data_IF_469984979550
#
_entry.id   IF_469984979550
#
_cell.length_a   1.000
_cell.length_b   1.000
_cell.length_c   1.000
_cell.angle_alpha   90.00
_cell.angle_beta   90.00
_cell.angle_gamma   90.00
#
_symmetry.space_group_name_H-M   'P 1'
#
loop_
_entity.id
_entity.type
_entity.pdbx_description
1 polymer ?
#
# COMPACT_ATOMS: atom_id res chain seq x y z
N UNK A 1 -10.48 -13.99 -6.78
CA UNK A 1 -9.20 -13.53 -7.28
C UNK A 1 -8.80 -13.62 -8.81
N UNK A 2 -8.56 -12.01 -9.49
CA UNK A 2 -7.99 -11.70 -10.93
C UNK A 2 -6.57 -11.64 -10.58
N UNK A 3 -5.97 -11.64 -11.64
CA UNK A 3 -4.05 -11.03 -11.50
C UNK A 3 -4.45 -10.98 -13.18
N UNK A 4 -3.04 -9.82 -13.48
CA UNK A 4 -2.68 -9.07 -14.57
C UNK A 4 -1.00 -8.91 -14.41
N UNK A 5 -0.47 -8.82 -15.52
CA UNK A 5 0.83 -8.03 -15.48
C UNK A 5 0.89 -6.67 -16.24
N UNK A 6 1.66 -5.50 -16.05
CA UNK A 6 1.94 -4.31 -16.63
C UNK A 6 3.42 -4.41 -16.80
N UNK A 7 3.84 -3.22 -17.90
CA UNK A 7 4.76 -3.14 -17.76
C UNK A 7 5.46 -2.01 -17.78
N UNK A 8 6.54 -1.26 -17.28
CA UNK A 8 6.78 -0.03 -16.54
C UNK A 8 8.29 0.47 -16.73
N UNK A 9 8.47 1.59 -17.72
CA UNK A 9 9.41 1.85 -18.35
C UNK A 9 10.46 2.74 -17.06
N UNK A 10 11.38 2.63 -16.81
CA UNK A 10 12.78 3.56 -16.34
C UNK A 10 13.92 3.67 -16.95
N UNK A 11 14.27 4.79 -16.63
CA UNK A 11 15.48 5.07 -17.47
C UNK A 11 16.55 3.99 -17.64
N UNK A 12 16.63 2.79 -16.94
CA UNK A 12 17.57 1.88 -17.23
C UNK A 12 16.97 0.21 -17.59
N UNK A 13 16.22 0.03 -17.09
CA UNK A 13 15.40 -1.09 -17.77
C UNK A 13 13.76 -1.05 -17.81
N UNK A 14 12.83 -2.06 -18.41
CA UNK A 14 11.73 -2.30 -18.32
C UNK A 14 11.24 -3.12 -17.25
N UNK A 15 10.49 -2.83 -16.44
CA UNK A 15 10.17 -3.84 -15.11
C UNK A 15 8.49 -4.39 -15.09
N UNK A 16 8.72 -5.56 -15.54
CA UNK A 16 7.35 -5.97 -15.44
C UNK A 16 6.80 -6.29 -14.29
N UNK A 17 5.41 -5.84 -13.93
CA UNK A 17 4.48 -5.95 -12.09
C UNK A 17 3.28 -6.83 -12.17
N UNK A 18 3.56 -7.36 -11.39
CA UNK A 18 2.09 -8.18 -11.67
C UNK A 18 1.43 -7.91 -10.46
N UNK A 19 -0.02 -7.44 -10.67
CA UNK A 19 -1.46 -7.33 -9.79
C UNK A 19 -2.23 -8.19 -9.67
N UNK A 20 -2.56 -8.37 -8.28
CA UNK A 20 -3.63 -9.22 -7.81
C UNK A 20 -4.79 -8.16 -7.23
N UNK A 21 -5.77 -8.29 -7.39
CA UNK A 21 -6.97 -7.66 -7.57
C UNK A 21 -8.09 -8.65 -6.01
N UNK A 22 -8.54 -8.34 -5.07
CA UNK A 22 -9.34 -8.76 -3.89
C UNK A 22 -10.49 -7.94 -3.73
N UNK A 23 -11.57 -8.31 -3.81
CA UNK A 23 -12.84 -7.10 -3.53
C UNK A 23 -13.50 -8.02 -2.27
N UNK A 24 -13.70 -7.45 -1.07
CA UNK A 24 -13.49 -8.00 0.27
C UNK A 24 -14.65 -7.03 0.96
N UNK A 25 -16.01 -7.80 1.65
CA UNK A 25 -16.54 -7.06 2.33
C UNK A 25 -15.78 -6.51 3.83
N UNK A 26 -16.17 -5.03 4.69
CA UNK A 26 -15.60 -4.62 5.77
C UNK A 26 -15.18 -5.36 6.67
N UNK A 27 -16.81 -6.15 6.99
CA UNK A 27 -16.92 -7.16 8.03
C UNK A 27 -15.59 -8.52 8.09
N UNK A 28 -15.20 -8.54 7.10
CA UNK A 28 -14.13 -10.05 6.74
C UNK A 28 -13.01 -9.41 6.71
N UNK A 29 -12.57 -8.18 6.38
CA UNK A 29 -11.87 -7.67 6.51
C UNK A 29 -11.46 -7.17 7.51
N UNK A 30 -12.04 -6.64 8.66
CA UNK A 30 -12.07 -6.31 10.10
C UNK A 30 -11.54 -7.88 10.59
N UNK A 31 -11.54 -8.64 10.87
CA UNK A 31 -10.93 -9.97 11.21
C UNK A 31 -9.38 -9.78 11.50
N UNK A 32 -8.80 -9.03 10.60
CA UNK A 32 -7.40 -8.89 10.81
C UNK A 32 -7.09 -7.90 11.33
N UNK A 33 -7.86 -6.85 11.95
CA UNK A 33 -7.94 -6.16 12.56
C UNK A 33 -6.72 -6.00 13.97
N UNK A 34 -5.70 -5.78 13.74
CA UNK A 34 -4.90 -5.78 15.23
C UNK A 34 -4.40 -4.82 15.91
N UNK A 35 -5.31 -3.36 16.27
CA UNK A 35 -4.87 -1.97 16.05
C UNK A 35 -3.48 -2.04 17.63
N UNK A 36 -3.59 -2.21 18.58
CA UNK A 36 -2.30 -2.59 19.55
C UNK A 36 -1.09 -2.91 19.09
N UNK A 37 -1.44 -4.39 18.70
CA UNK A 37 0.20 -4.65 18.13
C UNK A 37 0.57 -4.51 17.06
N UNK A 38 0.10 -3.70 15.85
CA UNK A 38 0.23 -2.96 15.03
C UNK A 38 1.12 -1.65 15.04
N UNK A 39 0.05 -0.90 16.09
CA UNK A 39 0.67 0.42 16.71
C UNK A 39 1.75 0.19 17.49
N UNK A 40 2.24 -1.08 17.65
CA UNK A 40 3.61 -1.22 18.49
C UNK A 40 4.55 -1.63 18.03
N UNK A 41 4.37 -2.69 17.07
CA UNK A 41 5.07 -2.66 15.83
C UNK A 41 5.57 -1.80 15.53
N UNK A 42 4.83 -0.93 15.04
CA UNK A 42 5.70 0.93 14.55
C UNK A 42 6.19 1.37 15.46
N UNK A 43 5.88 1.66 16.89
CA UNK A 43 6.40 2.53 17.88
C UNK A 43 7.97 1.92 17.98
N UNK A 44 7.88 0.47 17.67
CA UNK A 44 9.72 -0.14 18.04
C UNK A 44 10.53 -0.14 16.59
N UNK A 45 10.18 -0.24 15.73
CA UNK A 45 10.02 -0.70 14.11
C UNK A 45 10.69 0.64 13.21
N UNK A 46 9.54 1.49 13.22
CA UNK A 46 9.21 2.37 12.19
C UNK A 46 9.91 3.31 13.09
N UNK A 47 10.76 4.09 12.21
CA UNK A 47 11.27 5.55 12.01
C UNK A 47 10.24 6.83 12.18
N UNK A 48 9.11 7.00 11.43
CA UNK A 48 8.18 7.34 11.05
C UNK A 48 6.68 7.48 11.80
N UNK A 49 7.05 6.32 13.14
CA UNK A 49 5.72 6.55 14.41
C UNK A 49 6.30 8.01 15.18
N UNK A 50 5.09 8.17 15.43
CA UNK A 50 4.52 9.45 16.30
C UNK A 50 4.94 10.99 15.24
N UNK A 51 5.83 10.74 14.34
CA UNK A 51 6.39 12.05 13.79
C UNK A 51 5.29 12.27 12.06
N UNK A 52 4.61 11.71 12.07
CA UNK A 52 3.43 12.32 10.42
C UNK A 52 1.66 11.98 11.25
N UNK A 53 1.10 12.79 10.59
CA UNK A 53 -0.51 12.39 11.07
C UNK A 53 -1.32 11.53 10.32
N UNK A 54 -0.57 10.51 9.56
CA UNK A 54 -1.10 9.47 8.78
C UNK A 54 -0.53 8.52 9.52
N UNK A 55 0.48 8.09 10.87
CA UNK A 55 0.96 7.24 11.48
C UNK A 55 0.02 7.07 13.02
N UNK A 56 0.51 5.96 13.75
CA UNK A 56 0.41 5.65 15.27
C UNK A 56 1.37 7.23 15.45
N UNK A 57 0.58 7.87 17.30
CA UNK A 57 -0.39 6.96 17.86
C UNK A 57 -1.66 7.68 16.62
N UNK A 58 -1.56 9.11 15.98
CA UNK A 58 -2.61 10.04 15.40
C UNK A 58 -3.39 9.24 14.62
N UNK A 59 -2.93 8.00 13.77
CA UNK A 59 -4.04 7.03 12.82
C UNK A 59 -4.60 6.65 13.76
N UNK A 60 -6.31 6.34 13.54
CA UNK A 60 -7.65 5.54 14.10
C UNK A 60 -7.35 4.12 13.82
N UNK A 61 -8.46 3.08 14.64
CA UNK A 61 -8.27 1.84 14.01
C UNK A 61 -9.46 1.97 12.46
N UNK A 62 -8.87 0.79 11.80
CA UNK A 62 -9.62 0.07 11.03
C UNK A 62 -10.92 0.79 10.86
N UNK A 63 -11.75 -0.45 11.78
CA UNK A 63 -13.23 -0.25 11.86
C UNK A 63 -13.50 1.39 12.23
N UNK A 64 -13.01 1.61 13.11
CA UNK A 64 -13.53 3.46 13.02
C UNK A 64 -13.26 4.56 11.80
N UNK A 65 -12.40 3.62 11.18
CA UNK A 65 -11.91 4.99 9.71
C UNK A 65 -12.96 4.08 8.93
N UNK A 66 -13.55 3.20 8.47
CA UNK A 66 -13.89 2.55 7.08
C UNK A 66 -15.62 2.54 7.98
N UNK A 67 -16.25 2.90 8.83
CA UNK A 67 -17.72 2.61 9.79
C UNK A 67 -18.97 2.91 8.35
N UNK A 68 -18.45 3.46 7.07
CA UNK A 68 -19.16 3.90 6.74
C UNK A 68 -19.52 3.36 5.53
N UNK A 69 -18.09 2.62 5.13
CA UNK A 69 -17.88 1.86 3.80
C UNK A 69 -18.42 0.04 4.10
N UNK A 70 -18.89 -0.55 2.82
CA UNK A 70 -19.31 -1.76 2.88
C UNK A 70 -18.18 -2.61 2.32
N UNK A 71 -17.60 -2.45 1.33
CA UNK A 71 -16.07 -2.80 0.24
C UNK A 71 -14.85 -2.30 1.01
N UNK A 72 -14.21 -3.23 0.52
CA UNK A 72 -12.31 -3.19 0.12
C UNK A 72 -11.80 -3.64 -1.11
N UNK A 73 -11.74 -3.51 -2.03
CA UNK A 73 -10.65 -3.72 -2.83
C UNK A 73 -9.40 -3.10 -2.78
N UNK A 74 -8.81 -4.44 -2.42
CA UNK A 74 -6.77 -4.88 -1.88
C UNK A 74 -6.36 -5.15 -3.11
N UNK A 75 -5.52 -4.07 -3.48
CA UNK A 75 -4.36 -4.10 -4.56
C UNK A 75 -3.25 -4.41 -3.87
N UNK A 76 -2.59 -5.52 -4.81
CA UNK A 76 -0.87 -6.25 -4.43
C UNK A 76 -0.17 -6.36 -5.92
N UNK A 77 0.43 -5.46 -6.16
CA UNK A 77 2.10 -5.23 -6.97
C UNK A 77 2.42 -5.61 -6.27
N UNK A 78 3.28 -6.35 -7.45
CA UNK A 78 4.71 -7.05 -6.94
C UNK A 78 6.02 -7.21 -8.31
N UNK A 79 7.28 -7.33 -8.30
CA UNK A 79 8.06 -7.60 -9.45
C UNK A 79 9.54 -8.16 -8.95
N UNK A 80 9.80 -9.40 -9.52
CA UNK A 80 10.76 -9.83 -9.40
C UNK A 80 11.95 -8.88 -9.45
N UNK A 81 13.07 -9.17 -8.16
CA UNK A 81 14.19 -8.53 -7.96
C UNK A 81 15.33 -8.67 -9.13
N UNK A 82 15.22 -10.04 -9.67
CA UNK A 82 16.56 -10.22 -10.49
C UNK A 82 16.61 -9.17 -11.69
N UNK A 83 15.21 -8.52 -12.27
CA UNK A 83 15.05 -7.47 -13.09
C UNK A 83 15.61 -6.40 -12.91
N UNK A 84 16.84 -6.38 -11.44
CA UNK A 84 16.84 -5.23 -10.89
C UNK A 84 18.87 -5.34 -10.87
N UNK A 85 18.91 -6.41 -11.36
CA UNK A 85 20.52 -6.94 -11.77
C UNK A 85 21.39 -5.96 -12.07
N UNK A 86 20.74 -4.73 -12.97
CA UNK A 86 22.04 -3.60 -13.39
C UNK A 86 22.42 -3.25 -11.93
N UNK A 87 22.14 -3.31 -10.95
CA UNK A 87 22.39 -2.86 -9.38
C UNK A 87 23.31 -4.44 -8.78
N UNK A 88 24.60 -3.98 -7.84
CA UNK A 88 25.31 -4.88 -7.36
C UNK A 88 24.78 -4.83 -5.77
N UNK A 89 24.21 -3.84 -5.47
CA UNK A 89 24.18 -3.75 -4.36
C UNK A 89 22.46 -4.03 -3.89
N UNK A 90 22.59 -5.50 -3.00
CA UNK A 90 21.05 -5.90 -2.68
C UNK A 90 20.32 -4.69 -2.69
N UNK A 91 20.35 -3.95 -1.38
CA UNK A 91 19.67 -3.19 -0.67
C UNK A 91 19.32 -1.75 -1.76
N UNK A 92 20.14 -1.16 -2.64
CA UNK A 92 19.52 -1.24 -4.06
C UNK A 92 18.42 -1.37 -4.85
N UNK A 93 18.71 -2.87 -4.66
CA UNK A 93 17.24 -3.84 -5.57
C UNK A 93 16.21 -3.18 -4.80
N UNK A 94 16.05 -3.55 -3.76
CA UNK A 94 15.02 -2.94 -3.09
C UNK A 94 14.50 -1.45 -2.80
N UNK A 95 15.11 -0.32 -2.77
CA UNK A 95 15.18 0.34 -2.63
C UNK A 95 14.60 0.85 -4.19
N UNK A 96 14.97 0.91 -4.95
CA UNK A 96 14.56 0.93 -6.56
C UNK A 96 13.01 0.47 -6.68
N UNK A 97 13.29 -0.61 -6.39
CA UNK A 97 11.81 -1.23 -6.59
C UNK A 97 10.54 -1.02 -5.79
N UNK A 98 10.77 -1.25 -4.30
CA UNK A 98 9.94 -0.24 -3.42
C UNK A 98 8.99 1.31 -3.96
N UNK A 99 10.19 1.82 -5.06
CA UNK A 99 9.77 3.44 -5.30
C UNK A 99 9.52 2.92 -6.42
N UNK A 100 9.23 2.21 -7.54
CA UNK A 100 8.50 2.30 -8.19
C UNK A 100 7.04 1.22 -7.94
N UNK A 101 6.89 0.40 -7.17
CA UNK A 101 5.67 -0.58 -6.80
C UNK A 101 4.98 0.78 -5.98
N UNK A 102 5.30 1.36 -5.35
CA UNK A 102 5.37 2.89 -4.76
C UNK A 102 4.37 3.85 -5.31
N UNK A 103 5.20 4.63 -6.18
CA UNK A 103 4.78 5.51 -7.37
C UNK A 103 3.55 4.69 -7.98
N UNK A 104 3.79 3.47 -8.55
CA UNK A 104 2.48 2.95 -9.41
C UNK A 104 1.48 2.61 -8.78
N UNK A 105 1.39 2.20 -7.82
CA UNK A 105 0.21 1.92 -6.72
C UNK A 105 -0.44 2.80 -6.05
N UNK A 106 0.30 4.25 -5.69
CA UNK A 106 -0.49 5.42 -5.68
C UNK A 106 -1.00 6.05 -7.13
N UNK A 107 -0.14 6.19 -7.77
CA UNK A 107 -1.11 6.60 -8.89
C UNK A 107 -2.50 5.89 -9.55
N UNK A 108 -2.33 4.64 -9.72
CA UNK A 108 -3.58 3.26 -10.09
C UNK A 108 -4.48 3.68 -8.70
N UNK A 109 -4.03 3.69 -7.80
CA UNK A 109 -5.31 3.61 -6.28
C UNK A 109 -6.06 5.43 -6.35
N UNK A 110 -4.72 6.35 -6.79
CA UNK A 110 -5.44 7.84 -6.75
C UNK A 110 -6.93 7.54 -7.72
N UNK A 111 -6.16 7.54 -8.98
CA UNK A 111 -7.25 7.64 -10.66
C UNK A 111 -9.08 6.48 -9.69
N UNK A 112 -8.20 5.89 -8.85
CA UNK A 112 -9.57 4.49 -8.61
C UNK A 112 -10.39 5.25 -7.84
N UNK A 113 -9.54 5.73 -6.87
CA UNK A 113 -10.46 6.89 -5.70
C UNK A 113 -11.24 7.41 -6.62
N UNK A 114 -10.86 8.13 -7.52
CA UNK A 114 -12.14 8.96 -8.46
C UNK A 114 -12.95 8.45 -8.95
N UNK A 115 -12.83 7.17 -9.30
CA UNK A 115 -13.53 6.55 -10.58
C UNK A 115 -14.87 5.85 -9.35
N UNK A 116 -14.19 4.89 -8.47
CA UNK A 116 -15.05 4.25 -7.87
C UNK A 116 -15.67 5.23 -6.51
N UNK A 117 -15.95 6.58 -6.48
CA UNK A 117 -15.96 7.24 -5.33
C UNK A 117 -16.00 6.77 -3.92
N UNK A 118 -14.31 6.58 -3.55
CA UNK A 118 -14.22 5.87 -2.85
C UNK A 118 -13.19 6.50 -1.78
N UNK A 119 -12.18 5.64 -0.72
CA UNK A 119 -10.99 6.27 -0.28
C UNK A 119 -10.35 5.55 -0.07
N UNK A 120 -8.48 5.78 -0.72
CA UNK A 120 -7.52 4.70 -0.71
C UNK A 120 -6.93 4.65 0.89
N UNK A 121 -6.06 3.58 1.18
CA UNK A 121 -5.44 3.24 1.99
C UNK A 121 -4.17 3.36 1.21
N UNK A 122 -3.03 4.22 1.54
CA UNK A 122 -1.41 4.16 0.69
C UNK A 122 -0.88 3.31 1.12
N UNK A 123 -0.23 2.21 0.30
CA UNK A 123 1.09 1.44 0.05
C UNK A 123 2.70 2.18 0.69
N UNK A 124 2.53 3.36 1.35
CA UNK A 124 3.52 3.67 2.32
C UNK A 124 3.59 5.19 3.17
N UNK A 125 4.41 5.57 3.98
CA UNK A 125 4.15 6.39 4.64
C UNK A 125 4.26 7.88 3.80
N UNK A 126 3.30 8.73 4.68
CA UNK A 126 2.76 10.20 3.67
C UNK A 126 4.07 10.79 3.30
N UNK A 127 4.13 11.89 2.05
CA UNK A 127 5.22 12.08 1.65
C UNK A 127 4.82 13.80 1.28
N UNK A 128 3.43 14.20 1.40
CA UNK A 128 3.06 15.17 0.85
C UNK A 128 4.16 16.84 1.47
N UNK A 129 4.44 17.04 2.53
CA UNK A 129 5.18 17.58 3.00
C UNK A 129 6.69 16.93 3.51
N UNK A 130 6.94 18.42 3.69
CA UNK A 130 8.77 18.50 4.37
C UNK A 130 9.24 19.80 5.19
N UNK A 131 9.28 19.60 6.53
CA UNK A 131 8.98 18.55 7.43
C UNK A 131 7.54 18.18 7.48
N UNK A 132 6.96 17.34 8.06
CA UNK A 132 5.13 16.75 8.55
C UNK A 132 4.99 18.38 9.25
N UNK A 133 4.19 18.74 9.38
CA UNK A 133 3.53 19.68 10.22
C UNK A 133 3.66 19.44 11.87
N UNK A 134 3.27 18.38 11.80
CA UNK A 134 3.24 17.84 13.49
C UNK A 134 4.85 17.80 13.75
N UNK A 135 5.84 17.52 12.90
CA UNK A 135 7.59 17.55 13.61
C UNK A 135 7.37 19.17 14.20
N UNK A 136 7.05 20.52 13.63
CA UNK A 136 6.70 22.16 13.85
C UNK A 136 5.63 22.18 14.88
N UNK A 137 4.84 20.94 15.60
CA UNK A 137 3.77 21.34 15.99
C UNK A 137 2.91 22.45 15.76
N UNK A 138 2.88 22.41 14.76
CA UNK A 138 2.00 22.95 14.04
C UNK A 138 0.62 22.74 14.00
N UNK A 139 -0.37 22.67 14.36
CA UNK A 139 -1.70 22.49 14.23
C UNK A 139 -1.81 21.14 13.62
N UNK A 140 -2.58 20.87 12.35
CA UNK A 140 -3.36 20.21 12.11
C UNK A 140 -2.54 19.79 10.16
N UNK A 141 -2.80 18.67 9.66
CA UNK A 141 -2.22 18.25 8.89
C UNK A 141 -2.44 19.88 7.56
N UNK A 142 -1.13 20.07 7.03
CA UNK A 142 -1.45 21.00 5.84
C UNK A 142 -1.95 20.57 4.80
N UNK A 143 -2.07 18.95 4.32
CA UNK A 143 -2.55 18.75 2.87
C UNK A 143 -4.21 17.82 3.44
N UNK A 144 -4.87 18.05 4.37
CA UNK A 144 -5.89 17.16 5.28
C UNK A 144 -7.16 16.32 4.09
N UNK A 145 -7.46 16.95 2.82
CA UNK A 145 -8.20 15.95 1.82
C UNK A 145 -7.11 15.47 1.16
N UNK A 146 -6.00 15.25 1.08
CA UNK A 146 -5.03 14.50 0.55
C UNK A 146 -4.48 13.35 1.48
N UNK A 147 -4.40 13.77 2.34
CA UNK A 147 -3.39 12.84 3.33
C UNK A 147 -4.43 11.26 3.14
N UNK A 148 -3.09 10.34 2.92
CA UNK A 148 -3.88 8.93 3.30
C UNK A 148 -3.35 7.82 4.34
N UNK A 149 -4.26 7.32 5.23
CA UNK A 149 -4.02 6.31 5.64
C UNK A 149 -2.49 5.18 5.29
N UNK A 150 -2.06 4.31 5.84
CA UNK A 150 -1.93 2.69 5.02
C UNK A 150 -2.80 1.87 6.35
N UNK A 151 -2.98 0.44 5.85
CA UNK A 151 -3.06 -0.89 6.39
C UNK A 151 -2.92 -0.85 7.52
N UNK A 152 -1.84 -0.85 7.45
CA UNK A 152 -1.18 -0.99 9.03
C UNK A 152 -1.02 -0.02 10.14
N UNK A 153 -1.04 1.61 9.59
CA UNK A 153 -1.10 2.31 10.34
C UNK A 153 -2.80 2.51 10.92
N UNK A 154 -3.79 1.83 10.68
CA UNK A 154 -5.47 1.63 11.03
C UNK A 154 -5.18 0.24 11.77
N UNK A 155 -4.11 -0.46 11.66
CA UNK A 155 -3.70 -1.81 12.58
C UNK A 155 -4.17 -3.26 11.81
N UNK A 156 -4.53 -3.03 10.43
CA UNK A 156 -4.49 -4.74 9.63
C UNK A 156 -3.06 -5.04 9.31
N UNK A 157 -3.60 -6.60 9.48
CA UNK A 157 -2.38 -7.42 9.16
C UNK A 157 -2.27 -7.89 8.17
N UNK A 158 -1.38 -7.00 6.80
CA UNK A 158 -1.59 -7.01 5.63
C UNK A 158 -0.70 -8.63 5.33
N UNK A 159 0.20 -8.96 6.32
CA UNK A 159 0.70 -10.10 5.86
C UNK A 159 -0.63 -11.29 5.97
N UNK A 160 -1.24 -11.13 6.86
CA UNK A 160 -2.08 -12.67 7.08
C UNK A 160 -3.56 -12.20 5.44
N UNK A 161 -3.87 -10.89 5.76
CA UNK A 161 -4.50 -10.64 4.23
C UNK A 161 -4.08 -10.72 3.43
N UNK A 162 -2.48 -11.44 2.85
CA UNK A 162 -1.90 -11.76 1.51
C UNK A 162 -1.97 -13.04 1.15
N UNK A 163 -1.64 -13.47 2.63
CA UNK A 163 -2.08 -15.00 2.52
C UNK A 163 -3.09 -15.49 2.42
N UNK A 164 -4.18 -15.00 3.14
CA UNK A 164 -5.33 -15.89 2.77
C UNK A 164 -6.09 -15.34 1.41
N UNK A 165 -6.43 -13.81 1.22
CA UNK A 165 -6.93 -13.44 0.09
C UNK A 165 -5.75 -13.81 -1.60
N UNK A 166 -4.58 -13.86 -1.32
CA UNK A 166 -3.88 -13.74 -2.42
C UNK A 166 -2.75 -15.15 -2.61
N UNK A 167 -2.96 -16.10 -1.94
CA UNK A 167 -2.17 -17.08 -1.35
C UNK A 167 -0.55 -16.39 -1.55
N UNK A 168 -0.04 -15.54 -0.66
CA UNK A 168 1.08 -14.86 -1.01
C UNK A 168 1.87 -14.24 0.39
N UNK A 169 3.09 -14.92 -0.07
CA UNK A 169 4.07 -14.27 1.54
C UNK A 169 4.89 -12.82 0.93
N UNK A 170 4.83 -12.16 2.19
CA UNK A 170 5.57 -10.82 1.94
C UNK A 170 6.91 -11.36 2.24
N UNK A 171 7.90 -11.08 1.22
CA UNK A 171 9.14 -10.91 1.79
C UNK A 171 10.16 -9.83 2.04
N UNK A 172 11.05 -9.99 2.71
CA UNK A 172 11.98 -8.88 3.36
C UNK A 172 13.24 -9.11 3.28
N UNK A 173 13.98 -7.90 3.20
CA UNK A 173 15.62 -7.56 3.41
C UNK A 173 15.85 -8.56 4.70
N UNK A 174 16.55 -9.76 4.35
CA UNK A 174 17.61 -10.06 5.58
C UNK A 174 18.93 -10.41 5.47
N UNK A 175 19.80 -10.45 6.18
CA UNK A 175 21.01 -11.03 6.00
C UNK A 175 21.66 -10.16 4.87
N UNK A 176 21.67 -9.06 4.65
CA UNK A 176 22.23 -8.45 3.82
C UNK A 176 21.96 -8.81 2.16
N UNK A 177 20.84 -9.98 2.33
CA UNK A 177 20.23 -10.55 0.77
C UNK A 177 18.72 -9.70 0.50
N UNK A 178 18.44 -9.33 -1.15
CA UNK A 178 17.51 -8.82 -1.11
C UNK A 178 16.34 -10.08 -1.03
N UNK A 179 15.29 -10.19 -1.57
CA UNK A 179 14.24 -11.38 -1.42
C UNK A 179 13.83 -11.84 -2.80
N UNK A 180 13.41 -12.62 -3.20
CA UNK A 180 13.07 -13.14 -4.58
C UNK A 180 12.46 -11.78 -5.58
N UNK A 181 11.43 -11.09 -4.76
CA UNK A 181 10.46 -9.96 -5.22
C UNK A 181 10.02 -9.23 -3.62
N UNK A 182 9.77 -7.92 -4.71
CA UNK A 182 9.67 -6.93 -3.69
C UNK A 182 7.90 -6.82 -3.89
N UNK A 183 7.22 -5.98 -3.21
CA UNK A 183 5.74 -6.36 -3.27
C UNK A 183 5.17 -4.57 -2.54
N UNK A 184 4.13 -4.03 -2.48
CA UNK A 184 3.46 -3.38 -1.93
C UNK A 184 1.85 -3.96 -2.39
N UNK A 185 1.13 -3.64 -0.56
CA UNK A 185 -0.06 -3.97 -0.91
C UNK A 185 -0.91 -2.34 -0.70
N UNK A 186 -1.96 -2.49 -1.32
CA UNK A 186 -2.89 -1.06 -0.91
C UNK A 186 -4.43 -1.62 -0.90
N UNK A 187 -5.41 -0.30 -0.41
CA UNK A 187 -7.12 -0.64 -0.48
C UNK A 187 -7.79 0.64 -0.73
N UNK A 188 -8.60 0.24 -1.50
CA UNK A 188 -9.68 0.89 -2.02
C UNK A 188 -10.58 0.72 -1.26
N UNK A 189 -11.44 1.79 -0.14
CA UNK A 189 -12.57 1.68 0.59
C UNK A 189 -13.92 2.55 -0.45
N UNK A 190 -15.14 1.42 -0.53
CA UNK A 190 -16.08 2.12 -1.01
C UNK A 190 -17.29 1.12 -0.39
N UNK A 191 -18.72 2.31 -0.40
CA UNK A 191 -19.81 1.64 -0.15
C UNK A 191 -20.75 1.07 -1.43
N UNK A 192 -20.26 0.63 -2.64
CA UNK A 192 -20.44 0.07 -3.13
C UNK A 192 -19.32 -1.59 -3.83
N UNK A 193 -19.75 -2.69 -4.04
CA UNK A 193 -18.53 -3.54 -4.89
C UNK A 193 -18.18 -3.10 -5.77
N UNK A 194 -16.84 -3.60 -5.58
CA UNK A 194 -15.99 -2.77 -7.06
C UNK A 194 -15.50 -4.65 -7.50
N UNK A 195 -16.30 -4.03 -9.08
CA UNK A 195 -15.54 -5.16 -9.93
C UNK A 195 -14.02 -5.34 -10.38
N UNK A 196 -13.90 -6.47 -9.77
CA UNK A 196 -12.41 -7.01 -9.89
C UNK A 196 -11.80 -7.06 -11.36
N UNK A 197 -12.98 -7.78 -12.61
CA UNK A 197 -12.34 -7.64 -13.81
C UNK A 197 -12.20 -6.16 -14.32
N UNK A 198 -13.00 -5.19 -14.11
CA UNK A 198 -12.86 -3.49 -14.84
C UNK A 198 -11.65 -3.15 -13.89
N UNK A 199 -11.52 -3.61 -12.35
CA UNK A 199 -9.97 -2.89 -11.97
C UNK A 199 -9.34 -3.32 -13.05
N UNK A 200 -8.94 -4.70 -13.02
CA UNK A 200 -7.77 -5.47 -14.07
C UNK A 200 -7.39 -4.76 -15.41
N UNK A 201 -8.70 -4.69 -16.23
CA UNK A 201 -8.73 -4.35 -17.17
C UNK A 201 -8.41 -2.52 -17.36
N UNK A 202 -8.97 -2.09 -16.17
CA UNK A 202 -8.55 -0.87 -16.08
C UNK A 202 -6.74 -0.18 -16.01
N UNK A 203 -6.17 -1.51 -14.93
CA UNK A 203 -4.71 -1.53 -14.63
C UNK A 203 -3.87 -2.18 -15.96
N UNK A 204 -4.30 -2.84 -17.20
CA UNK A 204 -3.52 -2.93 -18.08
C UNK A 204 -3.57 -1.96 -18.67
N UNK A 205 -4.75 -1.18 -18.85
CA UNK A 205 -4.62 0.20 -19.92
C UNK A 205 -4.18 1.21 -19.02
N UNK A 206 -4.06 1.46 -18.11
CA UNK A 206 -3.86 2.65 -16.78
C UNK A 206 -1.80 3.24 -17.92
N UNK A 207 -1.99 4.47 -18.39
CA UNK A 207 -1.49 4.46 -19.32
C UNK A 207 -0.37 5.59 -17.98
N UNK A 208 0.59 5.41 -17.62
CA UNK A 208 1.66 5.73 -16.63
C UNK A 208 2.78 6.91 -16.69
#
# INVERSE_FOLDING_TARGET
MISTTFRTKTPKAEIIISAKVATIEINELSKYEKKDKFSQLCMEGCPNYGSKWSCPPYSPSFMSYSKKFKYAMVLLLSCNLSQFDYTKQEYMKIKVSNSILKSRTNKIMRALEDRCNGIMLAGGSCRLCKPCALKSNQGSCKKPTQMRFTMESLGLDVESICLDFFNYKLLWYKDKKAPEYASVVSCLLSENPINEAEIISFIENFKL
#
